data_IF_014037387627
#
_entry.id   IF_014037387627
#
_cell.length_a   1.000
_cell.length_b   1.000
_cell.length_c   1.000
_cell.angle_alpha   90.00
_cell.angle_beta   90.00
_cell.angle_gamma   90.00
#
_symmetry.space_group_name_H-M   'P 1'
#
loop_
_entity.id
_entity.type
_entity.pdbx_description
1 polymer ?
#
# COMPACT_ATOMS: atom_id res chain seq x y z
N UNK A 1 13.20 19.51 3.15
CA UNK A 1 12.07 18.87 2.91
C UNK A 1 12.12 17.90 4.14
N UNK A 2 11.47 17.91 5.06
CA UNK A 2 10.92 17.09 5.58
C UNK A 2 9.97 15.39 5.51
N UNK A 3 10.39 14.70 6.03
CA UNK A 3 9.77 13.44 5.19
C UNK A 3 9.56 12.62 6.95
N UNK A 4 8.59 12.53 7.51
CA UNK A 4 7.99 11.68 8.77
C UNK A 4 7.29 11.14 8.81
N UNK A 5 7.28 9.92 9.45
CA UNK A 5 5.86 8.95 9.41
C UNK A 5 5.07 8.85 11.20
N UNK A 6 3.96 9.11 11.14
CA UNK A 6 3.14 8.83 12.13
C UNK A 6 2.14 8.33 12.08
N UNK A 7 1.26 7.71 13.23
CA UNK A 7 0.15 7.62 13.18
C UNK A 7 -0.90 7.85 12.25
N UNK A 8 -1.86 7.43 11.82
CA UNK A 8 -2.92 7.72 11.02
C UNK A 8 -4.00 8.41 11.59
N UNK A 9 -4.54 9.02 11.38
CA UNK A 9 -5.79 9.76 11.62
C UNK A 9 -6.72 9.76 10.77
N UNK A 10 -7.99 10.29 11.56
CA UNK A 10 -9.31 10.41 10.23
C UNK A 10 -9.17 11.42 9.51
N UNK A 11 -8.33 12.76 9.95
CA UNK A 11 -7.66 14.03 8.87
C UNK A 11 -7.18 13.47 8.22
N UNK A 12 -5.62 12.83 8.21
CA UNK A 12 -5.13 11.83 7.28
C UNK A 12 -6.02 11.61 6.24
N UNK A 13 -6.97 10.61 5.95
CA UNK A 13 -7.83 9.61 5.66
C UNK A 13 -8.33 10.77 4.04
N UNK A 14 -9.05 11.89 5.13
CA UNK A 14 -10.09 13.13 4.53
C UNK A 14 -8.62 13.63 3.25
N UNK A 15 -7.79 13.81 3.78
CA UNK A 15 -6.52 14.94 2.81
C UNK A 15 -6.02 13.80 1.89
N UNK A 16 -6.11 12.85 2.59
CA UNK A 16 -5.19 11.82 1.18
C UNK A 16 -6.53 11.47 -0.08
N UNK A 17 -7.35 11.12 0.52
CA UNK A 17 -8.64 10.82 -0.33
C UNK A 17 -9.16 12.08 -1.08
N UNK A 18 -8.89 13.20 -1.42
CA UNK A 18 -8.66 14.75 -2.37
C UNK A 18 -7.69 14.69 -3.36
N UNK A 19 -6.08 13.98 -2.61
CA UNK A 19 -4.50 14.25 -3.57
C UNK A 19 -4.56 12.85 -3.91
N UNK A 20 -5.27 12.04 -3.78
CA UNK A 20 -4.58 10.32 -4.38
C UNK A 20 -4.17 10.49 -6.14
N UNK A 21 -2.90 9.92 -5.77
CA UNK A 21 -2.60 9.85 -7.49
C UNK A 21 -3.53 9.56 -8.23
N UNK A 22 -3.39 9.06 -9.73
CA UNK A 22 -4.18 8.50 -10.57
C UNK A 22 -4.85 7.55 -10.57
N UNK A 23 -3.30 6.70 -10.83
CA UNK A 23 -2.59 5.24 -10.59
C UNK A 23 -3.28 4.71 -9.65
N UNK A 24 -3.19 4.83 -7.81
CA UNK A 24 -4.01 4.48 -7.34
C UNK A 24 -5.29 4.66 -7.01
N UNK A 25 -5.96 5.58 -7.41
CA UNK A 25 -7.57 5.89 -8.04
C UNK A 25 -8.22 4.87 -9.19
N UNK A 26 -7.29 4.42 -9.69
CA UNK A 26 -7.92 3.44 -10.86
C UNK A 26 -7.74 2.31 -10.26
N UNK A 27 -6.33 1.64 -9.38
CA UNK A 27 -6.19 0.43 -8.37
C UNK A 27 -7.49 0.05 -7.70
N UNK A 28 -7.66 1.15 -6.90
CA UNK A 28 -9.10 0.86 -5.93
C UNK A 28 -10.41 0.59 -6.69
N UNK A 29 -10.76 1.35 -7.19
CA UNK A 29 -11.60 0.99 -8.33
C UNK A 29 -12.12 0.01 -8.78
N UNK A 30 -10.19 -0.55 -9.68
CA UNK A 30 -10.25 -1.82 -10.64
C UNK A 30 -10.42 -2.97 -9.51
N UNK A 31 -10.06 -2.81 -8.25
CA UNK A 31 -9.83 -4.02 -7.30
C UNK A 31 -11.37 -4.38 -6.20
N UNK A 32 -12.48 -3.17 -6.29
CA UNK A 32 -13.07 -3.36 -5.63
C UNK A 32 -14.65 -2.30 -6.32
N UNK A 33 -14.24 -1.50 -6.95
CA UNK A 33 -15.37 -0.71 -7.08
C UNK A 33 -15.25 0.09 -5.96
N UNK A 34 -14.33 0.66 -4.93
CA UNK A 34 -14.04 1.70 -3.99
C UNK A 34 -13.68 2.87 -4.73
N UNK A 35 -14.28 4.14 -3.80
CA UNK A 35 -13.70 5.32 -4.05
C UNK A 35 -12.63 5.61 -3.30
N UNK A 36 -11.65 6.81 -3.85
CA UNK A 36 -10.40 6.77 -2.42
C UNK A 36 -10.84 6.74 -1.03
N UNK A 37 -12.36 7.37 -1.00
CA UNK A 37 -12.24 7.72 0.53
C UNK A 37 -12.80 6.06 1.20
N UNK A 38 -13.55 5.69 0.59
CA UNK A 38 -14.01 4.38 1.02
C UNK A 38 -12.78 3.06 0.65
N UNK A 39 -11.97 3.06 -0.31
CA UNK A 39 -10.74 2.89 -0.11
C UNK A 39 -9.80 2.48 1.37
N UNK A 40 -9.85 3.82 1.17
CA UNK A 40 -8.98 5.01 2.49
C UNK A 40 -9.29 3.73 4.27
N UNK A 41 -10.39 4.10 4.01
CA UNK A 41 -11.74 4.15 5.60
C UNK A 41 -11.57 2.14 5.71
N UNK A 42 -11.64 1.41 4.58
CA UNK A 42 -11.50 0.20 4.69
C UNK A 42 -10.23 -0.58 5.04
N UNK A 43 -9.13 -0.06 4.42
CA UNK A 43 -7.64 -0.61 4.67
C UNK A 43 -7.21 -0.39 5.84
N UNK A 44 -7.50 1.02 6.20
CA UNK A 44 -7.18 1.35 7.58
C UNK A 44 -8.03 0.99 9.05
N UNK A 45 -9.16 0.30 8.68
CA UNK A 45 -10.48 -0.66 9.96
C UNK A 45 -9.44 -2.01 9.89
N UNK A 46 -9.24 -2.62 8.81
CA UNK A 46 -8.44 -3.75 8.90
C UNK A 46 -7.36 -4.19 9.27
N UNK A 47 -6.19 -2.92 9.21
CA UNK A 47 -5.12 -3.06 9.78
C UNK A 47 -4.65 -2.15 11.00
N UNK A 48 -3.14 -3.40 11.47
CA UNK A 48 -2.71 -2.95 12.37
C UNK A 48 -1.81 -1.74 12.32
N UNK A 49 -1.98 -0.53 12.94
CA UNK A 49 -0.79 0.76 13.06
C UNK A 49 -0.71 0.84 12.08
N UNK A 50 -1.75 1.53 11.28
CA UNK A 50 -1.57 1.88 9.62
C UNK A 50 -0.85 3.27 9.98
N UNK A 51 -0.03 3.63 9.11
CA UNK A 51 1.23 4.93 8.94
C UNK A 51 0.85 5.83 8.05
N UNK A 52 0.51 6.98 8.42
CA UNK A 52 1.16 7.82 7.41
C UNK A 52 2.42 8.98 7.40
N UNK A 53 2.10 8.66 6.28
CA UNK A 53 3.93 9.74 5.62
C UNK A 53 3.82 10.62 5.63
N UNK A 54 4.36 11.50 5.98
CA UNK A 54 3.67 13.38 5.74
C UNK A 54 5.57 14.14 5.05
N UNK A 55 5.02 15.12 4.04
CA UNK A 55 6.07 15.50 3.46
C UNK A 55 5.93 16.89 3.87
N UNK A 56 6.90 17.39 5.16
CA UNK A 56 6.62 19.04 5.22
C UNK A 56 5.29 19.22 5.81
N UNK A 57 4.81 18.52 6.57
CA UNK A 57 3.35 18.32 7.00
C UNK A 57 2.02 18.03 6.37
N UNK A 58 2.67 17.89 5.41
CA UNK A 58 1.13 17.44 3.60
C UNK A 58 1.34 15.92 3.85
N UNK A 59 0.08 15.09 3.79
CA UNK A 59 -0.35 13.88 3.67
C UNK A 59 0.48 13.45 2.20
N UNK A 60 1.90 12.52 2.35
CA UNK A 60 2.15 12.28 1.15
C UNK A 60 1.56 10.68 0.85
N UNK A 61 1.40 9.54 1.75
CA UNK A 61 0.99 8.36 1.82
C UNK A 61 0.20 7.65 2.93
N UNK A 62 -0.23 6.86 2.90
CA UNK A 62 -0.90 5.81 4.16
C UNK A 62 -0.56 4.69 3.82
N UNK A 63 -0.47 3.65 4.60
CA UNK A 63 0.38 2.41 4.37
C UNK A 63 -0.25 1.43 5.45
N UNK A 64 -0.19 0.11 5.46
CA UNK A 64 -0.19 -0.76 7.00
C UNK A 64 0.08 -1.79 6.08
N UNK A 65 -0.29 -3.09 7.03
CA UNK A 65 -0.45 -4.47 6.84
C UNK A 65 -2.19 -4.53 7.55
N UNK A 66 -3.03 -5.18 6.49
CA UNK A 66 -4.29 -5.99 6.72
C UNK A 66 -4.17 -6.93 7.24
N UNK A 67 -4.80 -6.62 8.47
CA UNK A 67 -4.63 -8.40 8.79
C UNK A 67 -5.99 -9.29 8.25
N UNK A 68 -5.41 -10.86 7.45
CA UNK A 68 -5.91 -11.77 6.76
C UNK A 68 -6.55 -12.71 7.83
N UNK A 69 -5.55 -13.16 8.41
CA UNK A 69 -5.93 -14.62 9.15
C UNK A 69 -4.56 -14.47 10.47
N UNK A 70 -5.52 -14.15 11.57
CA UNK A 70 -4.36 -14.40 12.91
C UNK A 70 -3.81 -15.27 13.07
N UNK A 71 -4.55 -16.21 13.10
CA UNK A 71 -4.06 -18.16 13.21
C UNK A 71 -2.89 -18.24 12.15
N UNK A 72 -2.63 -17.90 11.83
CA UNK A 72 -1.64 -18.05 10.25
C UNK A 72 -0.54 -17.04 10.16
N UNK A 73 -0.71 -16.10 10.67
CA UNK A 73 0.00 -15.33 10.68
C UNK A 73 0.34 -14.33 9.18
N UNK A 74 -0.74 -14.29 8.24
CA UNK A 74 -0.83 -13.74 7.24
C UNK A 74 -1.54 -12.51 7.11
N UNK A 75 -0.51 -11.69 6.69
CA UNK A 75 -0.87 -10.32 6.32
C UNK A 75 -1.12 -9.58 5.11
N UNK A 76 -2.19 -8.41 4.87
CA UNK A 76 -1.65 -7.51 3.51
C UNK A 76 -1.42 -6.16 3.31
N UNK A 77 -0.30 -6.22 2.52
CA UNK A 77 0.30 -4.74 2.69
C UNK A 77 -0.07 -4.07 2.10
N UNK A 78 -0.12 -3.27 1.82
CA UNK A 78 -1.06 -2.14 1.26
C UNK A 78 -0.34 -0.78 1.25
N UNK A 79 -0.51 0.01 -0.05
CA UNK A 79 -0.39 1.84 0.78
C UNK A 79 -0.56 2.40 -0.56
N UNK A 80 -1.22 3.87 -0.20
CA UNK A 80 -1.78 4.39 -1.01
C UNK A 80 -1.12 6.05 -1.10
N UNK A 81 -0.86 6.63 -2.21
CA UNK A 81 -0.30 8.16 -2.14
C UNK A 81 -0.92 8.74 -2.98
N UNK A 82 -0.34 9.94 -2.42
CA UNK A 82 -0.22 11.64 -3.22
C UNK A 82 0.94 11.36 -4.12
N UNK A 83 0.75 12.48 -5.00
CA UNK A 83 1.65 12.50 -6.43
C UNK A 83 3.60 13.32 -5.72
N UNK A 84 3.25 13.81 -4.21
CA UNK A 84 4.03 14.46 -3.22
C UNK A 84 5.60 13.41 -3.05
N UNK A 85 4.21 12.01 -2.70
CA UNK A 85 5.39 10.91 -2.38
C UNK A 85 6.48 10.48 -4.32
N UNK A 86 6.44 10.80 -4.78
CA UNK A 86 6.96 10.67 -6.46
C UNK A 86 8.19 11.78 -6.37
N UNK A 87 7.92 13.08 -5.61
CA UNK A 87 8.86 14.35 -5.79
C UNK A 87 9.86 14.10 -4.82
N UNK A 88 9.51 12.94 -3.93
CA UNK A 88 10.73 12.74 -2.92
C UNK A 88 11.24 11.32 -3.02
N UNK A 89 11.39 10.36 -3.38
CA UNK A 89 11.35 8.91 -3.53
C UNK A 89 12.66 8.32 -2.62
N UNK A 90 14.07 9.01 -2.70
CA UNK A 90 14.78 8.26 -1.43
C UNK A 90 14.50 8.18 -0.22
N UNK A 91 13.81 9.20 0.14
CA UNK A 91 13.79 9.44 2.12
C UNK A 91 12.64 8.59 2.33
N UNK A 92 11.26 8.30 1.69
CA UNK A 92 10.26 7.49 1.73
C UNK A 92 10.91 6.17 1.08
N UNK A 93 12.32 5.70 0.35
CA UNK A 93 12.35 4.41 0.07
C UNK A 93 12.87 3.72 1.03
N UNK A 94 13.85 4.60 1.76
CA UNK A 94 14.61 3.96 2.72
C UNK A 94 14.30 3.78 4.11
N UNK A 95 12.97 4.63 4.48
CA UNK A 95 12.27 4.10 5.51
C UNK A 95 11.15 3.27 5.60
N UNK A 96 10.93 3.25 4.02
CA UNK A 96 9.75 2.15 3.42
C UNK A 96 9.82 0.70 3.54
N UNK A 97 11.98 0.39 3.05
CA UNK A 97 12.37 -0.59 3.45
C UNK A 97 12.32 -1.32 4.61
N UNK A 98 13.25 -0.42 5.97
CA UNK A 98 13.47 -0.88 7.04
C UNK A 98 11.52 -0.93 7.77
N UNK A 99 10.76 -0.49 7.55
CA UNK A 99 9.39 -0.71 7.83
C UNK A 99 8.93 -2.20 7.29
N UNK A 100 9.05 -2.66 5.82
CA UNK A 100 8.65 -4.21 5.42
C UNK A 100 9.94 -5.12 5.92
N UNK A 101 10.79 -4.65 6.35
CA UNK A 101 12.13 -5.86 6.57
C UNK A 101 11.34 -6.24 8.23
N UNK A 102 10.84 -4.92 8.95
CA UNK A 102 10.07 -5.30 10.36
C UNK A 102 8.83 -6.28 9.53
N UNK A 103 8.28 -5.83 8.65
CA UNK A 103 6.97 -6.67 8.77
C UNK A 103 7.31 -7.74 8.34
N UNK A 104 8.17 -8.56 7.76
CA UNK A 104 8.61 -9.30 6.82
C UNK A 104 9.14 -10.49 8.09
N UNK A 105 9.76 -10.09 9.37
CA UNK A 105 10.23 -10.71 10.47
C UNK A 105 9.00 -10.92 11.24
N UNK A 106 8.09 -10.52 10.85
CA UNK A 106 6.82 -10.48 11.93
C UNK A 106 5.77 -11.50 11.27
N UNK A 107 5.60 -11.68 10.39
CA UNK A 107 4.36 -12.23 9.55
C UNK A 107 5.04 -13.73 8.74
N UNK A 108 4.30 -14.73 8.91
CA UNK A 108 5.00 -15.66 7.92
C UNK A 108 4.74 -15.82 7.06
N UNK A 109 3.66 -14.89 6.22
CA UNK A 109 3.11 -14.49 4.66
C UNK A 109 2.42 -13.20 4.45
N UNK A 110 3.10 -12.52 3.50
CA UNK A 110 2.71 -11.09 3.35
C UNK A 110 2.02 -11.21 1.57
N UNK A 111 0.81 -11.16 1.59
CA UNK A 111 0.06 -11.21 0.36
C UNK A 111 -0.59 -10.25 -0.08
N UNK A 112 -0.62 -9.77 -1.45
CA UNK A 112 -2.09 -8.80 -2.40
C UNK A 112 -2.24 -9.03 -3.34
N UNK A 113 -2.69 -8.26 -3.75
CA UNK A 113 -2.86 -7.98 -5.54
C UNK A 113 -2.57 -6.43 -5.86
N UNK A 114 -1.97 -6.45 -7.30
CA UNK A 114 -0.91 -5.19 -7.99
C UNK A 114 -1.68 -4.98 -8.76
N UNK A 115 -2.26 -3.73 -9.57
CA UNK A 115 -2.94 -3.94 -10.85
C UNK A 115 -1.82 -3.58 -11.93
N UNK A 116 -1.74 -4.53 -12.21
CA UNK A 116 -0.54 -4.57 -13.48
C UNK A 116 -0.60 -3.54 -14.42
N UNK A 117 -1.45 -2.28 -14.33
CA UNK A 117 -1.24 -1.20 -15.16
C UNK A 117 -0.17 -0.45 -14.39
N UNK A 118 -0.09 -0.35 -13.03
CA UNK A 118 0.84 0.60 -12.30
C UNK A 118 2.28 0.18 -12.17
N UNK A 119 2.75 0.46 -13.07
CA UNK A 119 4.33 -0.06 -13.49
C UNK A 119 5.17 0.09 -12.12
N UNK A 120 5.28 1.42 -11.30
CA UNK A 120 6.15 1.88 -10.51
C UNK A 120 5.51 0.79 -9.13
N UNK A 121 4.46 0.74 -8.89
CA UNK A 121 4.16 -0.25 -7.76
C UNK A 121 4.99 -1.29 -8.01
N UNK A 122 4.41 -1.90 -8.72
CA UNK A 122 5.28 -3.17 -9.36
C UNK A 122 6.80 -3.47 -9.43
N UNK A 123 7.22 -2.36 -9.90
CA UNK A 123 9.11 -2.80 -9.83
C UNK A 123 9.47 -2.32 -8.62
N UNK A 124 8.61 -1.78 -7.79
CA UNK A 124 9.08 -1.70 -5.84
C UNK A 124 8.50 -2.55 -5.30
N UNK A 125 7.41 -3.38 -5.49
CA UNK A 125 7.26 -4.77 -4.67
C UNK A 125 8.66 -5.58 -5.09
N UNK A 126 9.00 -5.83 -6.71
CA UNK A 126 9.89 -6.74 -6.54
C UNK A 126 11.58 -6.16 -6.26
N UNK A 127 11.31 -4.90 -6.19
CA UNK A 127 13.16 -4.28 -5.08
C UNK A 127 12.65 -4.73 -3.97
N UNK A 128 11.51 -4.78 -3.19
CA UNK A 128 11.21 -5.04 -1.47
C UNK A 128 11.35 -6.31 -1.58
N UNK A 129 11.66 -7.38 -2.28
CA UNK A 129 11.84 -8.49 -2.17
C UNK A 129 10.52 -9.28 -2.57
N UNK A 130 9.29 -8.91 -3.02
CA UNK A 130 8.22 -9.71 -3.32
C UNK A 130 8.43 -10.50 -4.37
N UNK A 131 7.94 -11.93 -5.01
CA UNK A 131 7.68 -12.43 -5.73
C UNK A 131 6.30 -12.24 -6.00
N UNK A 132 5.96 -11.59 -7.88
CA UNK A 132 5.14 -11.46 -8.40
C UNK A 132 4.51 -12.33 -9.08
N UNK A 133 3.21 -12.82 -9.26
CA UNK A 133 2.77 -13.58 -10.06
C UNK A 133 2.39 -13.19 -11.61
N UNK A 134 2.58 -14.24 -12.33
CA UNK A 134 1.64 -13.51 -14.00
C UNK A 134 0.64 -12.70 -14.13
N UNK A 135 0.02 -12.09 -14.30
CA UNK A 135 -1.22 -11.13 -14.65
C UNK A 135 -2.18 -11.90 -14.91
N UNK A 136 -3.63 -11.87 -13.87
CA UNK A 136 -4.43 -12.52 -14.05
C UNK A 136 -5.86 -11.51 -13.90
N UNK A 137 -6.99 -11.95 -13.94
CA UNK A 137 -8.44 -11.41 -14.35
C UNK A 137 -8.70 -11.31 -12.55
N UNK A 138 -8.81 -10.29 -12.00
CA UNK A 138 -9.36 -9.67 -10.72
C UNK A 138 -10.43 -8.78 -10.48
N UNK A 139 -11.05 -8.69 -9.57
CA UNK A 139 -11.79 -7.57 -8.98
C UNK A 139 -13.10 -7.56 -9.85
N UNK A 140 -14.12 -6.79 -9.97
CA UNK A 140 -15.58 -6.92 -10.58
C UNK A 140 -15.57 -6.69 -11.90
N UNK A 141 -14.74 -6.07 -12.75
CA UNK A 141 -14.17 -5.65 -14.28
C UNK A 141 -13.11 -6.61 -14.53
N UNK A 142 -12.83 -7.99 -13.72
CA UNK A 142 -11.98 -8.85 -14.77
C UNK A 142 -10.82 -7.97 -14.83
N UNK A 143 -9.88 -6.89 -14.27
CA UNK A 143 -8.80 -6.34 -14.95
C UNK A 143 -7.49 -7.31 -14.47
N UNK A 144 -6.32 -6.96 -15.52
CA UNK A 144 -5.15 -7.49 -14.77
C UNK A 144 -4.46 -7.44 -13.61
N UNK A 145 -4.18 -7.90 -12.33
CA UNK A 145 -3.65 -7.95 -11.32
C UNK A 145 -2.48 -9.12 -11.03
N UNK A 146 -1.02 -8.41 -10.86
CA UNK A 146 -0.51 -9.35 -10.54
C UNK A 146 -0.49 -9.62 -8.65
N UNK A 147 -0.61 -10.92 -8.56
CA UNK A 147 -0.81 -11.37 -6.97
C UNK A 147 0.58 -11.16 -6.58
N UNK A 148 1.21 -10.32 -5.59
CA UNK A 148 2.72 -10.12 -4.99
C UNK A 148 2.42 -11.19 -3.48
N UNK A 149 3.49 -11.57 -3.04
CA UNK A 149 3.40 -12.43 -2.40
C UNK A 149 4.92 -12.88 -1.35
N UNK A 150 5.24 -12.89 -0.29
CA UNK A 150 6.34 -13.25 0.43
C UNK A 150 6.29 -14.40 1.21
N UNK A 151 7.09 -15.06 1.92
CA UNK A 151 7.10 -16.13 3.17
C UNK A 151 8.57 -15.75 3.61
N UNK A 152 8.29 -16.30 4.93
CA UNK A 152 9.20 -16.53 5.96
C UNK A 152 9.97 -18.00 6.00
N UNK A 153 10.92 -18.14 5.13
CA UNK A 153 11.59 -19.23 5.29
C UNK A 153 11.77 -20.03 6.73
#
# INVERSE_FOLDING_TARGET
MLYETVSTTDDHIEELALTMCQEDVDECWAAMHYTPHEALVRAVKVSQEPITGLVDGEVACIFGVGVSCNLTGYGSPWMLASPLLRNHPRAFLAKNKIWMEYQQARWSRLENFVDARHHVAVRWLGWLGFDLDEPAPYGPDGMDFHKFHWENA
#
